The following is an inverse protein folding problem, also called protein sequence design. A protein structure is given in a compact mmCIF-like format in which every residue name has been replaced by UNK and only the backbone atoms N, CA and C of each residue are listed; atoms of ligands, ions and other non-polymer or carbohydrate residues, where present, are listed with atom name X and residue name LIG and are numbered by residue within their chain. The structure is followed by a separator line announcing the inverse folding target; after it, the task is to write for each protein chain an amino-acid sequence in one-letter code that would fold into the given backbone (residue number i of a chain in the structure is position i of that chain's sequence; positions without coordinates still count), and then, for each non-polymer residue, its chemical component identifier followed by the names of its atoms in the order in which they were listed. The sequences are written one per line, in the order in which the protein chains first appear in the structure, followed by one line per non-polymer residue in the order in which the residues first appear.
data_IF_729479680700
#
_entry.id   IF_729479680700
#
_cell.length_a   1.000
_cell.length_b   1.000
_cell.length_c   1.000
_cell.angle_alpha   90.00
_cell.angle_beta   90.00
_cell.angle_gamma   90.00
#
_symmetry.space_group_name_H-M   'P 1'
#
loop_
_entity.id
_entity.type
_entity.pdbx_description
1 polymer ?
#
# COMPACT_ATOMS: atom_id res chain seq x y z
N UNK A 1 18.75 -8.24 -5.23
CA UNK A 1 19.30 -6.55 -5.68
C UNK A 1 19.77 -6.21 -7.13
N UNK A 2 18.93 -5.27 -7.82
CA UNK A 2 19.30 -5.23 -9.32
C UNK A 2 20.38 -3.70 -9.58
N UNK A 3 21.26 -3.83 -10.04
CA UNK A 3 22.16 -2.86 -9.94
C UNK A 3 22.60 -1.98 -11.55
N UNK A 4 22.77 -0.27 -11.22
CA UNK A 4 22.81 0.36 -12.36
C UNK A 4 24.34 -0.10 -13.19
N UNK A 5 25.53 -0.08 -14.38
CA UNK A 5 26.26 -0.10 -14.40
C UNK A 5 27.60 0.25 -14.11
N UNK A 6 27.01 1.84 -13.04
CA UNK A 6 28.05 2.26 -12.13
C UNK A 6 27.29 2.19 -10.98
N UNK A 7 28.55 3.11 -9.75
CA UNK A 7 27.96 3.13 -8.56
C UNK A 7 26.45 3.52 -8.31
N UNK A 8 25.76 3.25 -7.61
CA UNK A 8 23.90 4.05 -7.56
C UNK A 8 23.79 4.92 -6.56
N UNK A 9 23.48 6.08 -7.13
CA UNK A 9 23.13 7.15 -6.30
C UNK A 9 22.46 6.97 -4.96
N UNK A 10 21.36 5.92 -5.11
CA UNK A 10 20.86 5.46 -4.34
C UNK A 10 20.11 4.04 -4.57
N UNK A 11 19.69 3.56 -3.18
CA UNK A 11 18.62 1.97 -2.96
C UNK A 11 17.56 2.28 -3.33
N UNK A 12 16.60 1.84 -3.93
CA UNK A 12 15.08 1.85 -3.88
C UNK A 12 14.89 0.92 -3.36
N UNK A 13 14.01 0.48 -1.88
CA UNK A 13 13.23 -0.33 -1.50
C UNK A 13 12.48 -0.36 -1.82
N UNK A 14 11.91 -1.43 -1.98
CA UNK A 14 10.55 -1.81 -2.88
C UNK A 14 9.51 -2.57 -1.73
N UNK A 15 8.22 -2.58 -1.58
CA UNK A 15 7.68 -3.15 -1.02
C UNK A 15 6.10 -3.40 -1.89
N UNK A 16 5.60 -4.25 -2.18
CA UNK A 16 4.16 -4.98 -2.75
C UNK A 16 3.25 -4.51 -2.19
N UNK A 17 2.14 -4.94 -2.44
CA UNK A 17 0.37 -4.42 -1.80
C UNK A 17 0.00 -5.87 -1.60
N UNK A 18 -0.88 -5.88 -1.06
CA UNK A 18 -1.91 -7.11 -0.81
C UNK A 18 -1.22 -8.29 -0.75
N UNK A 19 -1.59 -9.15 -0.22
CA UNK A 19 -1.19 -10.83 -0.32
C UNK A 19 0.45 -11.14 -0.32
N UNK A 20 0.25 -12.82 -1.02
CA UNK A 20 1.44 -13.20 -1.11
C UNK A 20 2.28 -12.31 -1.92
N UNK A 21 3.72 -12.18 -1.94
CA UNK A 21 4.64 -11.75 -3.11
C UNK A 21 5.92 -12.04 -3.09
N UNK A 22 6.84 -12.31 -3.87
CA UNK A 22 7.70 -12.31 -3.97
C UNK A 22 8.84 -11.27 -4.58
N UNK A 23 10.42 -11.47 -4.32
CA UNK A 23 10.93 -10.10 -4.53
C UNK A 23 10.85 -10.38 -6.31
N UNK A 24 10.36 -10.25 -7.22
CA UNK A 24 10.04 -10.39 -8.72
C UNK A 24 8.95 -9.13 -8.96
N UNK A 25 7.84 -9.61 -7.88
CA UNK A 25 6.73 -8.77 -8.34
C UNK A 25 6.14 -8.48 -10.07
N UNK A 26 6.22 -9.71 -10.61
CA UNK A 26 6.47 -9.66 -12.10
C UNK A 26 4.81 -9.32 -12.59
N UNK A 27 4.15 -8.63 -12.02
CA UNK A 27 2.83 -8.29 -12.43
C UNK A 27 2.80 -6.53 -12.60
N UNK A 28 4.13 -5.79 -11.29
CA UNK A 28 3.57 -4.85 -11.14
C UNK A 28 5.18 -3.80 -10.96
N UNK A 29 6.07 -4.37 -10.52
CA UNK A 29 7.37 -4.20 -10.37
C UNK A 29 8.16 -3.86 -11.39
N UNK A 30 8.24 -4.62 -12.58
CA UNK A 30 9.30 -4.90 -13.94
C UNK A 30 9.48 -3.04 -14.59
N UNK A 31 8.65 -2.50 -15.08
CA UNK A 31 8.92 -1.48 -15.40
C UNK A 31 8.96 -0.39 -14.79
N UNK A 32 8.95 -0.13 -13.31
CA UNK A 32 9.05 0.64 -12.53
C UNK A 32 10.64 0.22 -11.90
N UNK A 33 11.10 -0.28 -11.81
CA UNK A 33 12.45 -1.10 -11.55
C UNK A 33 13.49 -1.31 -12.58
N UNK A 34 12.93 -1.33 -14.28
CA UNK A 34 14.01 -0.98 -15.30
C UNK A 34 14.55 0.47 -15.11
N UNK A 35 13.14 1.49 -15.12
CA UNK A 35 13.21 2.50 -15.40
C UNK A 35 14.57 3.26 -13.69
N UNK A 36 14.48 2.94 -13.27
CA UNK A 36 14.50 3.07 -11.71
C UNK A 36 16.42 2.80 -11.92
N UNK A 37 16.49 1.44 -12.57
CA UNK A 37 18.03 1.01 -12.28
C UNK A 37 18.76 1.89 -13.71
N UNK A 38 18.19 1.91 -15.01
CA UNK A 38 18.52 2.55 -15.71
C UNK A 38 18.79 4.41 -15.40
N UNK A 39 18.13 4.94 -14.99
CA UNK A 39 18.53 6.03 -14.26
C UNK A 39 19.48 5.94 -13.36
N UNK A 40 20.37 5.15 -13.02
CA UNK A 40 21.01 4.98 -11.62
C UNK A 40 20.84 4.56 -10.39
N UNK A 41 19.91 4.25 -9.98
CA UNK A 41 19.48 3.73 -9.00
C UNK A 41 19.61 2.16 -8.80
N UNK A 42 20.46 1.65 -7.47
CA UNK A 42 19.92 0.12 -7.10
C UNK A 42 18.48 -0.11 -6.73
N UNK A 43 17.88 -1.13 -7.34
CA UNK A 43 16.98 -1.59 -6.65
C UNK A 43 16.68 -2.98 -6.04
N UNK A 44 16.12 -2.62 -4.68
CA UNK A 44 16.06 -3.71 -3.50
C UNK A 44 14.50 -3.97 -3.19
N UNK A 45 14.22 -5.46 -3.54
CA UNK A 45 13.06 -6.17 -2.96
C UNK A 45 13.79 -7.56 -2.34
N UNK A 46 12.26 -8.17 -1.59
CA UNK A 46 12.55 -9.27 -0.85
C UNK A 46 11.30 -9.78 -1.20
N UNK A 47 11.38 -11.11 -0.82
CA UNK A 47 10.02 -12.48 -0.49
C UNK A 47 9.43 -11.60 0.39
N UNK A 48 8.04 -11.47 0.34
CA UNK A 48 7.66 -10.98 1.81
C UNK A 48 7.44 -12.18 2.61
N UNK A 49 7.12 -12.05 3.97
CA UNK A 49 7.19 -13.52 4.95
C UNK A 49 6.75 -14.72 4.40
N UNK A 50 6.77 -15.83 4.65
CA UNK A 50 5.99 -16.83 4.12
C UNK A 50 5.82 -17.07 2.87
N UNK A 51 6.26 -16.35 1.62
CA UNK A 51 6.35 -16.55 0.38
C UNK A 51 7.87 -16.82 -0.03
N UNK A 52 8.17 -17.47 -1.78
CA UNK A 52 9.40 -17.91 -1.82
C UNK A 52 10.13 -18.50 -1.03
N UNK A 53 11.62 -17.63 -0.83
CA UNK A 53 12.57 -18.43 0.20
C UNK A 53 12.04 -17.60 1.53
N UNK A 54 11.50 -16.35 2.03
CA UNK A 54 11.47 -15.94 3.32
C UNK A 54 10.32 -16.88 3.92
N UNK A 55 11.16 -17.38 5.19
CA UNK A 55 10.31 -18.04 6.43
C UNK A 55 9.02 -17.27 6.91
N UNK A 56 8.38 -17.81 7.72
CA UNK A 56 7.09 -17.07 8.94
C UNK A 56 5.96 -16.94 7.83
N UNK A 57 4.49 -16.21 7.98
CA UNK A 57 3.31 -16.38 7.93
C UNK A 57 2.75 -15.02 7.44
N UNK A 58 2.44 -15.31 6.40
CA UNK A 58 2.17 -14.02 5.52
C UNK A 58 0.83 -13.55 5.63
N UNK A 59 -0.09 -14.01 5.97
CA UNK A 59 -1.62 -14.57 6.56
C UNK A 59 -2.04 -13.39 8.04
N UNK A 60 -0.77 -13.82 8.94
CA UNK A 60 -1.43 -13.35 9.87
C UNK A 60 -0.19 -12.11 10.37
N UNK A 61 -0.18 -11.39 9.29
CA UNK A 61 0.54 -10.27 9.69
C UNK A 61 0.46 -9.24 9.22
N UNK A 62 0.24 -8.48 10.19
CA UNK A 62 -0.09 -6.56 10.41
C UNK A 62 0.54 -5.79 9.54
N UNK A 63 0.39 -4.43 9.51
CA UNK A 63 1.15 -3.01 8.77
C UNK A 63 2.79 -3.53 9.53
N UNK A 64 2.21 -3.44 10.89
CA UNK A 64 3.92 -3.28 11.88
C UNK A 64 4.87 -4.39 11.54
N UNK A 65 3.87 -5.27 11.16
CA UNK A 65 4.92 -6.68 11.50
C UNK A 65 6.20 -6.44 9.57
N UNK A 66 5.40 -6.22 8.93
CA UNK A 66 5.77 -6.15 7.66
C UNK A 66 6.64 -4.32 7.44
N UNK A 67 6.49 -3.50 8.58
CA UNK A 67 7.60 -2.41 8.71
C UNK A 67 8.35 -3.19 9.18
N UNK A 68 8.50 -3.73 10.17
CA UNK A 68 9.84 -4.33 10.98
C UNK A 68 10.43 -5.12 9.86
N UNK A 69 9.90 -5.91 8.82
CA UNK A 69 10.70 -6.59 7.72
C UNK A 69 11.31 -5.71 7.13
N UNK A 70 10.43 -4.20 6.55
CA UNK A 70 11.51 -3.34 6.04
C UNK A 70 12.67 -3.14 6.58
N UNK A 71 12.43 -2.80 8.08
CA UNK A 71 14.00 -2.28 8.98
C UNK A 71 14.96 -3.43 8.66
N UNK A 72 14.49 -4.84 8.63
CA UNK A 72 15.71 -5.61 8.70
C UNK A 72 15.90 -5.43 7.39
N UNK A 73 15.32 -5.18 6.40
CA UNK A 73 16.06 -5.25 5.01
C UNK A 73 16.63 -3.91 4.72
N UNK A 74 16.45 -2.88 5.46
CA UNK A 74 17.28 -1.43 5.16
C UNK A 74 18.77 -2.22 6.05
N UNK A 75 18.61 -2.65 7.23
CA UNK A 75 20.00 -2.74 7.76
C UNK A 75 20.80 -3.82 7.03
N UNK A 76 20.36 -4.89 6.14
CA UNK A 76 20.77 -5.58 5.17
C UNK A 76 21.36 -4.64 3.98
N UNK A 77 20.92 -3.77 3.25
CA UNK A 77 21.29 -2.99 2.36
C UNK A 77 22.28 -1.93 2.62
N UNK A 78 21.95 -1.22 4.21
CA UNK A 78 23.36 -0.54 4.53
C UNK A 78 24.38 -1.17 4.94
N UNK A 79 24.69 -2.33 5.03
CA UNK A 79 25.93 -3.43 4.84
C UNK A 79 26.38 -3.47 3.76
N UNK A 80 25.65 -3.67 2.79
CA UNK A 80 25.90 -3.92 1.87
C UNK A 80 26.75 -3.09 0.96
N UNK A 81 25.93 -2.06 0.63
CA UNK A 81 26.28 -0.97 0.26
C UNK A 81 26.23 0.50 0.80
N UNK A 82 27.05 0.17 2.02
CA UNK A 82 27.55 1.71 2.99
C UNK A 82 27.53 2.57 2.60
N UNK A 83 27.37 4.07 2.84
CA UNK A 83 27.13 4.87 2.38
C UNK A 83 26.49 5.73 1.62
N UNK A 84 25.44 4.65 0.63
CA UNK A 84 24.92 4.85 0.10
C UNK A 84 23.31 4.98 0.67
N UNK A 85 22.56 6.50 0.09
CA UNK A 85 21.28 6.40 0.54
C UNK A 85 20.52 5.72 0.25
N UNK A 86 19.31 5.24 0.93
CA UNK A 86 18.27 4.30 0.99
C UNK A 86 16.68 5.06 1.15
N UNK A 87 16.00 4.75 0.06
CA UNK A 87 14.68 5.46 0.02
C UNK A 87 13.76 3.89 -0.18
N UNK A 88 12.57 4.54 0.77
CA UNK A 88 11.58 3.32 0.40
C UNK A 88 10.19 3.68 -0.99
N UNK A 89 10.18 2.47 -1.63
CA UNK A 89 8.81 2.47 -2.22
C UNK A 89 7.75 1.62 -2.14
N UNK A 90 6.72 1.75 -2.30
CA UNK A 90 5.51 0.74 -1.34
C UNK A 90 4.20 1.38 -2.35
N UNK A 91 3.73 0.24 -3.01
CA UNK A 91 2.45 0.03 -3.45
C UNK A 91 1.41 0.11 -2.94
N UNK A 92 0.19 0.45 -2.77
CA UNK A 92 -0.97 0.12 -2.12
C UNK A 92 -1.00 -0.31 -0.84
N UNK A 93 -0.95 -1.74 -0.40
CA UNK A 93 -0.68 -1.80 1.36
C UNK A 93 0.74 -1.59 1.53
N UNK A 94 1.64 -1.49 0.60
CA UNK A 94 3.28 -1.49 0.75
C UNK A 94 3.64 -0.25 0.78
N UNK A 95 2.26 1.12 0.91
CA UNK A 95 2.59 2.19 0.76
C UNK A 95 2.28 2.64 2.37
N UNK A 96 1.16 1.89 3.38
CA UNK A 96 1.41 2.03 4.29
C UNK A 96 2.55 1.41 5.54
N UNK A 97 3.05 0.26 4.63
CA UNK A 97 4.19 -0.20 5.39
C UNK A 97 5.25 0.46 5.03
N UNK A 98 5.80 1.45 3.89
CA UNK A 98 6.66 1.92 4.01
C UNK A 98 6.60 3.82 4.76
N UNK A 99 5.03 3.79 4.61
CA UNK A 99 5.03 5.24 5.68
C UNK A 99 5.62 4.84 7.04
N UNK A 100 4.76 3.69 7.55
CA UNK A 100 5.37 3.06 8.89
C UNK A 100 6.95 2.26 9.12
N UNK A 101 7.44 2.32 8.31
CA UNK A 101 9.03 1.84 8.21
C UNK A 101 9.70 3.38 8.49
N UNK A 102 9.47 4.35 7.11
CA UNK A 102 10.24 5.50 7.49
C UNK A 102 9.90 6.47 8.39
N UNK A 103 8.75 6.31 9.28
CA UNK A 103 8.65 7.10 10.60
C UNK A 103 9.53 6.97 11.37
N UNK A 104 9.99 5.31 11.74
CA UNK A 104 10.26 4.67 12.97
C UNK A 104 11.49 4.81 12.72
N UNK A 105 11.95 5.45 11.47
CA UNK A 105 13.98 5.33 11.17
C UNK A 105 14.20 6.80 10.67
N UNK A 106 15.26 6.74 11.02
CA UNK A 106 16.20 8.21 10.74
C UNK A 106 16.96 7.96 9.59
N UNK A 107 17.41 7.11 9.22
CA UNK A 107 18.36 6.55 7.99
C UNK A 107 17.89 6.75 7.05
N UNK A 108 16.44 6.71 6.37
CA UNK A 108 15.74 6.60 5.23
C UNK A 108 16.29 8.29 4.75
N UNK A 109 16.16 8.43 2.96
CA UNK A 109 16.42 8.54 2.21
C UNK A 109 15.32 9.93 2.12
N UNK A 110 14.09 8.76 1.51
CA UNK A 110 13.07 9.16 1.16
C UNK A 110 11.85 8.17 1.13
N UNK A 111 10.77 8.89 1.19
CA UNK A 111 9.53 7.51 0.92
C UNK A 111 8.73 8.09 -0.39
N UNK A 112 8.32 6.69 -0.83
CA UNK A 112 7.36 6.92 -1.97
C UNK A 112 6.01 5.79 -1.53
N UNK A 113 4.46 6.23 -1.37
CA UNK A 113 3.94 5.94 -1.54
C UNK A 113 2.96 6.14 -2.70
N UNK A 114 2.97 5.03 -3.36
CA UNK A 114 2.58 4.52 -4.85
C UNK A 114 1.36 4.19 -4.98
N UNK A 115 0.25 5.23 -5.13
CA UNK A 115 -1.43 4.37 -4.82
C UNK A 115 -1.53 4.03 -3.36
N UNK A 116 -0.18 4.33 -1.98
CA UNK A 116 -0.83 4.24 -0.78
C UNK A 116 -2.04 4.94 -0.03
N UNK A 117 -2.80 4.11 0.52
CA UNK A 117 -3.34 4.76 0.89
C UNK A 117 -3.41 5.68 2.29
N UNK A 118 -3.66 6.59 2.63
CA UNK A 118 -3.90 7.53 4.14
C UNK A 118 -5.16 7.26 4.75
N UNK A 119 -6.04 6.72 4.41
CA UNK A 119 -7.35 6.25 5.24
C UNK A 119 -7.12 4.63 6.01
N UNK A 120 -7.97 4.46 6.99
CA UNK A 120 -7.50 2.86 7.15
C UNK A 120 -7.99 1.85 6.52
N UNK A 121 -7.45 0.87 6.48
CA UNK A 121 -7.44 -0.46 5.34
C UNK A 121 -9.45 -0.49 5.30
N UNK A 122 -10.21 -0.20 6.62
CA UNK A 122 -11.77 -0.50 6.68
C UNK A 122 -12.25 0.42 6.01
N UNK A 123 -11.69 1.72 5.58
CA UNK A 123 -12.14 3.26 4.28
C UNK A 123 -12.06 2.74 3.48
N UNK A 124 -10.52 2.35 2.93
CA UNK A 124 -10.23 1.96 1.88
C UNK A 124 -11.24 0.49 1.22
N UNK A 125 -10.85 -0.24 1.78
CA UNK A 125 -11.64 -1.78 1.74
C UNK A 125 -13.40 -1.29 1.12
N UNK A 126 -13.97 -0.52 2.49
CA UNK A 126 -15.68 0.13 1.50
C UNK A 126 -15.88 0.85 0.94
N UNK A 127 -14.30 2.06 0.54
CA UNK A 127 -14.62 2.49 -0.94
C UNK A 127 -14.85 1.89 -2.21
N UNK A 128 -13.65 0.51 -2.21
CA UNK A 128 -13.61 -0.10 -2.93
C UNK A 128 -14.56 -1.11 -3.80
N UNK A 129 -15.21 -1.47 -2.28
CA UNK A 129 -16.23 -2.18 -2.44
C UNK A 129 -17.68 -0.92 -3.05
N UNK A 130 -17.60 -0.04 -2.59
CA UNK A 130 -18.68 0.80 -3.01
C UNK A 130 -18.27 1.16 -4.71
N UNK A 131 -17.36 1.34 -4.99
CA UNK A 131 -16.88 1.63 -6.38
C UNK A 131 -17.08 0.65 -7.17
N UNK A 132 -17.09 -0.56 -7.02
CA UNK A 132 -17.57 -1.82 -7.31
C UNK A 132 -18.87 -2.43 -7.33
N UNK A 133 -19.86 -1.95 -6.54
CA UNK A 133 -21.10 -2.37 -6.47
C UNK A 133 -21.66 -1.03 -7.21
N UNK A 134 -21.30 0.06 -7.30
CA UNK A 134 -21.88 1.00 -7.87
C UNK A 134 -21.94 0.95 -9.79
N UNK A 135 -20.82 0.16 -10.07
CA UNK A 135 -20.41 0.02 -11.58
C UNK A 135 -21.60 -1.50 -11.93
N UNK A 136 -21.99 -2.17 -10.76
CA UNK A 136 -22.22 -3.44 -11.12
C UNK A 136 -24.20 -3.74 -10.55
N UNK A 137 -24.54 -3.19 -9.18
CA UNK A 137 -25.42 -3.25 -8.78
C UNK A 137 -26.63 -1.89 -8.76
N UNK A 138 -27.97 -2.26 -9.27
CA UNK A 138 -28.81 -1.10 -9.72
C UNK A 138 -29.69 -0.93 -8.66
N UNK A 139 -30.04 -2.31 -7.97
CA UNK A 139 -31.13 -2.47 -6.96
C UNK A 139 -30.50 -1.53 -5.22
N UNK A 140 -30.83 -0.37 -5.41
CA UNK A 140 -30.11 0.26 -4.48
C UNK A 140 -30.69 -0.43 -2.62
N UNK A 141 -31.60 -1.52 -2.65
CA UNK A 141 -31.73 -2.70 -1.22
C UNK A 141 -30.39 -3.63 -1.14
N UNK A 142 -30.12 -3.81 -2.27
CA UNK A 142 -28.62 -5.21 -2.87
C UNK A 142 -27.62 -4.20 -2.67
N UNK A 143 -27.33 -2.83 -3.46
CA UNK A 143 -26.31 -2.02 -3.08
C UNK A 143 -26.49 -1.91 -1.36
N UNK A 144 -27.04 -1.45 -0.71
CA UNK A 144 -27.23 -0.91 0.61
C UNK A 144 -27.27 -2.23 1.92
N UNK A 145 -27.70 -3.39 1.02
CA UNK A 145 -27.36 -4.85 1.94
C UNK A 145 -26.50 -5.15 2.05
N UNK A 146 -25.45 -5.51 0.87
CA UNK A 146 -23.96 -5.13 1.10
C UNK A 146 -22.90 -4.31 1.63
N UNK A 147 -23.22 -3.39 1.48
CA UNK A 147 -22.30 -2.38 2.70
C UNK A 147 -22.75 -2.55 4.12
N UNK A 148 -23.90 -2.68 4.47
CA UNK A 148 -24.05 -3.30 6.01
C UNK A 148 -23.97 -4.48 6.28
N UNK A 149 -23.26 -5.34 5.43
CA UNK A 149 -22.72 -6.90 5.23
C UNK A 149 -21.60 -6.21 5.81
N UNK A 150 -20.84 -5.51 5.18
CA UNK A 150 -19.32 -5.05 4.89
C UNK A 150 -18.89 -4.24 6.53
N UNK A 151 -19.70 -3.35 6.37
CA UNK A 151 -19.95 -2.62 7.67
C UNK A 151 -19.72 -4.03 9.05
N UNK A 152 -20.58 -4.50 9.48
CA UNK A 152 -20.88 -5.60 9.91
C UNK A 152 -20.13 -6.41 10.17
N UNK A 153 -19.46 -6.93 9.20
CA UNK A 153 -17.88 -7.68 9.44
C UNK A 153 -16.96 -7.05 9.99
N UNK A 154 -16.34 -5.58 9.35
CA UNK A 154 -15.36 -4.97 10.06
C UNK A 154 -15.79 -5.08 11.33
N UNK A 155 -16.97 -4.39 11.92
CA UNK A 155 -17.63 -4.06 13.69
C UNK A 155 -17.31 -5.58 14.33
N UNK A 156 -17.16 -6.66 13.58
CA UNK A 156 -16.93 -7.98 14.37
C UNK A 156 -15.17 -8.04 14.27
N UNK A 157 -14.24 -8.04 13.17
CA UNK A 157 -13.15 -7.98 13.03
C UNK A 157 -12.55 -7.03 14.36
N UNK A 158 -12.92 -5.76 14.39
CA UNK A 158 -12.45 -4.83 15.61
C UNK A 158 -12.87 -5.17 16.95
N UNK A 159 -13.84 -5.95 16.89
CA UNK A 159 -14.40 -6.45 17.93
C UNK A 159 -13.89 -7.89 18.60
N UNK A 160 -12.86 -8.94 17.65
CA UNK A 160 -12.44 -9.81 18.37
C UNK A 160 -12.94 -11.30 17.78
N UNK A 161 -14.21 -10.93 17.02
CA UNK A 161 -14.54 -12.11 17.02
C UNK A 161 -14.54 -12.78 15.73
N UNK A 162 -14.28 -14.26 15.95
CA UNK A 162 -14.07 -15.22 15.20
C UNK A 162 -14.71 -15.35 13.61
N UNK A 163 -14.57 -15.74 12.80
CA UNK A 163 -15.23 -15.80 11.43
C UNK A 163 -16.63 -16.60 11.84
N UNK A 164 -16.79 -17.44 12.51
CA UNK A 164 -18.29 -18.20 12.54
C UNK A 164 -19.00 -17.32 13.56
N UNK A 165 -18.74 -16.77 14.21
CA UNK A 165 -19.29 -15.37 14.89
C UNK A 165 -19.88 -14.22 14.15
N UNK A 166 -18.74 -14.19 13.20
CA UNK A 166 -19.40 -12.88 12.14
C UNK A 166 -20.24 -13.23 11.03
N UNK A 167 -20.00 -14.32 10.59
CA UNK A 167 -21.09 -15.21 10.17
C UNK A 167 -22.69 -15.22 10.40
N UNK A 168 -22.68 -15.77 12.06
CA UNK A 168 -24.18 -15.85 12.70
C UNK A 168 -24.35 -14.44 13.16
N UNK A 169 -23.67 -13.20 13.13
CA UNK A 169 -24.01 -12.07 12.94
C UNK A 169 -24.85 -12.02 12.28
N UNK A 170 -24.09 -11.77 11.00
CA UNK A 170 -24.71 -11.51 9.60
C UNK A 170 -25.92 -12.13 9.56
N UNK A 171 -25.81 -13.72 9.66
CA UNK A 171 -27.41 -14.21 9.50
C UNK A 171 -28.57 -13.79 10.43
N UNK A 172 -28.25 -13.41 11.64
CA UNK A 172 -29.05 -12.40 12.21
C UNK A 172 -29.96 -11.22 12.12
N UNK A 173 -28.74 -10.51 11.26
CA UNK A 173 -28.98 -9.58 10.72
C UNK A 173 -29.85 -9.39 9.32
N UNK A 174 -30.16 -10.66 8.78
CA UNK A 174 -30.98 -10.80 8.04
C UNK A 174 -30.19 -10.80 6.84
N UNK A 175 -28.81 -10.72 6.50
CA UNK A 175 -28.06 -10.35 5.36
C UNK A 175 -26.91 -12.00 4.88
N UNK A 176 -27.51 -13.03 5.08
CA UNK A 176 -26.76 -14.13 4.58
C UNK A 176 -27.04 -14.41 3.35
N UNK A 177 -28.02 -13.93 2.34
CA UNK A 177 -28.29 -13.66 1.03
C UNK A 177 -27.70 -13.13 0.07
N UNK A 178 -26.60 -11.84 0.92
CA UNK A 178 -25.50 -11.36 0.28
C UNK A 178 -23.85 -11.91 0.61
N UNK A 179 -23.79 -13.15 1.11
CA UNK A 179 -22.86 -13.69 1.45
C UNK A 179 -22.83 -14.99 0.44
N UNK A 180 -24.03 -14.97 -0.09
CA UNK A 180 -24.21 -16.28 -1.35
C UNK A 180 -23.83 -15.74 -2.56
N UNK A 181 -23.52 -14.51 -2.61
CA UNK A 181 -23.29 -13.50 -3.77
C UNK A 181 -21.71 -13.12 -3.95
N UNK A 182 -21.28 -13.57 -4.05
CA UNK A 182 -19.77 -13.59 -4.79
C UNK A 182 -19.03 -12.45 -5.33
N UNK A 183 -20.66 -11.93 -6.25
CA UNK A 183 -20.42 -10.86 -7.48
C UNK A 183 -20.54 -8.99 -6.50
N UNK A 184 -21.39 -9.59 -5.17
CA UNK A 184 -21.70 -8.62 -4.54
C UNK A 184 -20.69 -8.64 -3.44
N UNK A 185 -20.15 -9.36 -2.48
CA UNK A 185 -19.84 -9.28 -1.62
C UNK A 185 -18.37 -10.64 -1.66
N UNK A 186 -17.41 -9.91 -2.25
CA UNK A 186 -15.88 -10.77 -2.87
C UNK A 186 -15.05 -11.46 -1.43
N UNK A 187 -15.44 -11.37 -0.14
CA UNK A 187 -14.60 -11.53 0.78
C UNK A 187 -15.51 -12.49 1.46
N UNK A 188 -14.54 -13.78 1.24
CA UNK A 188 -15.42 -14.94 1.76
C UNK A 188 -15.41 -14.66 3.62
N UNK A 189 -16.21 -14.91 4.16
CA UNK A 189 -16.12 -14.99 5.99
C UNK A 189 -15.80 -16.29 6.05
N UNK A 190 -16.60 -16.99 5.75
CA UNK A 190 -16.23 -18.77 6.05
C UNK A 190 -14.55 -18.79 5.78
N UNK A 191 -14.07 -18.73 4.72
CA UNK A 191 -12.60 -18.63 5.22
C UNK A 191 -12.20 -18.25 6.16
N UNK A 192 -11.18 -19.28 7.26
CA UNK A 192 -10.76 -18.25 8.47
C UNK A 192 -9.28 -17.70 8.12
N UNK A 193 -8.18 -18.30 7.08
CA UNK A 193 -6.92 -17.42 6.12
C UNK A 193 -7.62 -15.91 6.05
N UNK A 194 -8.56 -15.64 5.49
CA UNK A 194 -9.29 -14.70 4.86
C UNK A 194 -9.77 -13.34 5.90
N UNK A 195 -10.56 -14.02 6.74
CA UNK A 195 -10.24 -13.35 8.16
C UNK A 195 -9.79 -13.04 9.14
N UNK A 196 -8.67 -13.95 9.59
CA UNK A 196 -7.02 -13.50 10.14
C UNK A 196 -6.68 -12.89 9.27
N UNK A 197 -6.54 -12.35 8.03
CA UNK A 197 -5.41 -11.77 7.36
C UNK A 197 -6.33 -10.41 7.50
N UNK A 198 -7.62 -10.50 7.51
CA UNK A 198 -8.54 -9.03 7.69
C UNK A 198 -8.32 -8.65 8.66
N UNK A 199 -8.21 -9.35 9.93
CA UNK A 199 -8.22 -8.94 11.09
C UNK A 199 -6.73 -8.62 11.68
N UNK A 200 -5.71 -8.86 11.12
CA UNK A 200 -4.42 -8.37 11.27
C UNK A 200 -4.30 -6.62 10.79
N UNK A 201 -5.08 -6.42 9.98
CA UNK A 201 -4.88 -5.21 8.99
C UNK A 201 -5.86 -4.29 9.44
N UNK A 202 -7.10 -4.41 9.79
CA UNK A 202 -8.26 -3.42 9.58
C UNK A 202 -8.38 -2.59 10.67
N UNK A 203 -7.69 -2.72 11.50
CA UNK A 203 -7.53 -1.34 12.70
C UNK A 203 -6.70 -0.38 12.19
N UNK A 204 -5.31 -1.02 11.45
CA UNK A 204 -4.57 0.31 11.52
C UNK A 204 -4.82 1.15 10.96
N UNK A 205 -4.01 2.51 11.62
CA UNK A 205 -4.41 4.23 11.20
C UNK A 205 -2.81 4.41 10.72
N UNK A 206 -2.84 5.07 9.65
CA UNK A 206 -1.56 5.83 8.95
C UNK A 206 -1.55 6.95 9.35
N UNK A 207 -2.19 7.71 10.42
CA UNK A 207 -2.00 9.30 10.54
C UNK A 207 -0.87 9.15 11.73
N UNK A 208 -0.97 8.64 12.76
CA UNK A 208 0.40 8.80 13.32
C UNK A 208 1.70 8.89 12.83
N UNK A 209 1.70 7.68 11.72
CA UNK A 209 3.12 7.40 11.19
C UNK A 209 3.46 8.49 10.44
N UNK A 210 2.46 9.05 9.72
CA UNK A 210 2.35 10.30 8.58
C UNK A 210 2.69 11.40 9.04
N UNK A 211 2.34 11.72 10.19
CA UNK A 211 2.74 13.03 11.48
C UNK A 211 3.99 12.69 11.69
N UNK A 212 4.45 11.32 11.54
CA UNK A 212 6.23 11.16 12.30
C UNK A 212 6.86 11.49 11.49
N UNK A 213 6.88 11.35 9.94
CA UNK A 213 7.71 11.32 8.75
C UNK A 213 8.12 12.39 8.78
N UNK A 214 9.84 12.60 8.36
CA UNK A 214 10.83 13.62 8.70
C UNK A 214 11.43 13.56 7.72
N UNK A 215 11.06 12.63 5.95
CA UNK A 215 11.88 12.72 4.82
C UNK A 215 11.00 13.13 3.66
N UNK A 216 11.85 13.67 2.89
CA UNK A 216 10.92 13.67 1.67
C UNK A 216 9.96 12.59 1.13
N UNK A 217 8.60 13.45 1.20
CA UNK A 217 7.82 11.96 1.05
C UNK A 217 6.94 12.70 -0.73
N UNK A 218 6.74 11.38 -1.43
CA UNK A 218 5.68 11.27 -2.39
C UNK A 218 4.56 10.73 -2.41
N UNK A 219 3.21 11.12 -2.51
CA UNK A 219 2.10 10.64 -1.82
C UNK A 219 1.65 10.83 -4.03
N UNK A 220 1.84 9.47 -4.59
CA UNK A 220 1.79 9.29 -5.90
C UNK A 220 -0.05 8.50 -6.22
N UNK A 221 -0.77 8.69 -7.08
CA UNK A 221 -2.26 8.26 -7.35
C UNK A 221 -2.12 8.10 -8.69
N UNK A 222 -2.93 7.44 -9.19
CA UNK A 222 -3.70 7.46 -10.59
C UNK A 222 -4.95 8.05 -10.32
N UNK A 223 -5.25 8.85 -11.11
CA UNK A 223 -6.70 9.54 -10.85
C UNK A 223 -7.83 8.69 -11.02
N UNK A 224 -7.95 7.81 -11.81
CA UNK A 224 -8.86 6.86 -11.81
C UNK A 224 -9.05 5.56 -11.35
N UNK A 225 -8.32 5.93 -9.94
CA UNK A 225 -7.86 4.45 -9.40
C UNK A 225 -9.07 4.35 -8.27
N UNK A 226 -10.34 2.69 -8.57
CA UNK A 226 -11.20 2.11 -8.03
C UNK A 226 -11.38 1.73 -6.61
N UNK A 227 -9.62 1.66 -6.26
CA UNK A 227 -9.64 1.04 -5.00
C UNK A 227 -9.69 1.77 -3.80
N UNK A 228 -8.39 2.57 -4.01
CA UNK A 228 -7.96 4.06 -2.93
C UNK A 228 -8.70 5.04 -3.24
N UNK A 229 -9.35 5.32 -1.74
CA UNK A 229 -10.35 6.89 -2.27
C UNK A 229 -9.24 8.34 -2.49
N UNK A 230 -8.79 8.39 -3.82
CA UNK A 230 -7.68 9.47 -3.75
C UNK A 230 -7.77 10.57 -3.25
N UNK A 231 -8.60 10.98 -3.73
CA UNK A 231 -9.18 12.91 -2.88
C UNK A 231 -9.28 13.00 -1.36
N UNK A 232 -9.65 11.91 -0.35
CA UNK A 232 -9.50 11.59 1.09
C UNK A 232 -8.28 11.46 1.39
N UNK A 233 -7.24 10.44 0.91
CA UNK A 233 -6.06 10.04 1.17
C UNK A 233 -4.92 11.63 0.75
N UNK A 234 -5.44 11.85 -0.63
CA UNK A 234 -4.64 13.39 -0.63
C UNK A 234 -4.71 14.49 0.43
N UNK A 235 -6.17 14.79 0.76
CA UNK A 235 -6.10 15.18 1.82
C UNK A 235 -5.90 15.24 3.21
N UNK A 236 -5.68 13.79 3.50
CA UNK A 236 -5.04 13.08 4.74
C UNK A 236 -3.20 13.44 4.58
N UNK A 237 -2.94 13.44 3.48
CA UNK A 237 -1.62 13.53 3.32
C UNK A 237 -1.41 14.75 3.33
N UNK A 238 -1.44 15.57 2.87
CA UNK A 238 -1.51 17.09 3.29
C UNK A 238 -1.52 17.48 4.20
N UNK A 239 -2.96 17.28 5.39
CA UNK A 239 -3.25 17.53 6.97
C UNK A 239 -2.03 16.30 8.03
N UNK A 240 -1.08 15.51 7.45
CA UNK A 240 -0.17 14.84 8.26
C UNK A 240 1.00 14.85 7.86
N UNK A 241 1.36 15.17 7.14
CA UNK A 241 2.47 15.24 6.42
C UNK A 241 3.22 16.74 5.94
N UNK A 242 4.35 17.06 6.98
CA UNK A 242 4.94 18.43 6.81
C UNK A 242 4.91 18.88 5.04
N UNK A 243 4.60 20.26 4.79
CA UNK A 243 4.48 20.75 3.74
C UNK A 243 5.50 20.85 2.52
N UNK A 244 6.55 21.14 3.72
CA UNK A 244 8.03 20.84 2.92
C UNK A 244 8.75 19.79 2.86
N UNK A 245 8.16 18.78 3.52
CA UNK A 245 8.40 17.35 2.81
C UNK A 245 7.20 16.65 1.80
N UNK A 246 6.43 17.42 1.66
CA UNK A 246 4.98 16.55 0.93
C UNK A 246 5.31 16.81 -0.49
N UNK A 247 5.30 16.17 -1.16
CA UNK A 247 4.66 16.07 -2.50
C UNK A 247 3.43 15.02 -3.13
N UNK A 248 2.34 15.58 -3.52
CA UNK A 248 1.21 14.89 -3.72
C UNK A 248 1.19 14.97 -5.62
N UNK A 249 1.28 13.70 -5.72
CA UNK A 249 0.68 14.03 -7.51
C UNK A 249 -0.26 13.03 -7.81
N UNK A 250 -1.65 13.71 -8.52
CA UNK A 250 -2.46 13.00 -9.07
C UNK A 250 -2.50 12.86 -10.40
N UNK A 251 -2.22 11.63 -11.11
CA UNK A 251 -2.03 11.40 -12.47
C UNK A 251 -3.12 11.07 -13.17
N UNK A 252 -3.32 11.67 -14.18
CA UNK A 252 -4.65 11.74 -15.08
C UNK A 252 -4.85 10.48 -15.69
N UNK A 253 -6.25 9.74 -15.97
CA UNK A 253 -5.94 8.70 -16.30
C UNK A 253 -5.43 7.33 -15.59
N UNK A 254 -4.33 7.49 -14.78
CA UNK A 254 -3.99 6.02 -14.33
C UNK A 254 -5.16 5.32 -13.29
N UNK A 255 -4.92 4.15 -13.08
CA UNK A 255 -5.53 3.28 -12.61
C UNK A 255 -5.63 3.27 -10.68
N UNK A 256 -5.31 1.76 -10.43
CA UNK A 256 -4.70 1.83 -8.95
C UNK A 256 -3.25 1.22 -9.38
N UNK A 257 -2.20 0.67 -10.61
CA UNK A 257 -1.59 0.83 -10.74
C UNK A 257 -0.74 2.52 -10.99
N UNK A 258 -1.67 2.90 -11.24
CA UNK A 258 -0.73 4.43 -12.15
C UNK A 258 -0.82 4.38 -13.46
N UNK A 259 -1.67 3.11 -14.10
CA UNK A 259 -1.68 2.32 -15.60
C UNK A 259 -2.74 2.78 -16.03
N UNK A 260 -2.59 3.10 -17.62
CA UNK A 260 -3.61 2.80 -18.35
C UNK A 260 -3.45 2.04 -19.62
N UNK A 261 -4.54 0.87 -19.86
CA UNK A 261 -4.28 -0.13 -20.54
C UNK A 261 -2.60 -1.30 -20.77
N UNK A 262 -2.88 -1.39 -19.22
CA UNK A 262 -1.46 -2.08 -18.73
C UNK A 262 -0.29 -1.76 -19.09
N UNK A 263 -0.27 0.12 -19.29
CA UNK A 263 1.16 0.46 -19.29
C UNK A 263 1.18 1.80 -18.13
N UNK A 264 2.50 2.25 -17.87
CA UNK A 264 2.63 3.46 -17.05
C UNK A 264 2.07 4.59 -17.63
N UNK A 265 1.16 5.47 -16.64
CA UNK A 265 0.60 6.86 -17.89
C UNK A 265 2.21 7.71 -17.90
N UNK A 266 1.87 8.59 -19.05
CA UNK A 266 3.18 8.92 -19.20
C UNK A 266 3.61 10.34 -18.20
N UNK A 267 3.19 10.42 -17.39
CA UNK A 267 3.48 11.49 -16.32
C UNK A 267 3.82 10.78 -15.30
N UNK A 268 3.87 9.41 -14.88
CA UNK A 268 4.69 8.89 -14.17
C UNK A 268 5.92 8.95 -13.73
N UNK A 269 6.43 8.24 -14.72
CA UNK A 269 7.88 8.40 -14.29
C UNK A 269 8.97 9.67 -14.53
N UNK A 270 8.76 11.02 -15.67
CA UNK A 270 8.94 12.30 -14.81
C UNK A 270 8.68 12.93 -14.06
N UNK A 271 7.78 12.70 -13.22
CA UNK A 271 7.10 12.72 -11.75
C UNK A 271 8.04 11.86 -10.79
N UNK A 272 7.86 11.12 -10.99
CA UNK A 272 9.38 10.12 -9.78
C UNK A 272 10.37 10.82 -9.89
N UNK A 273 11.10 10.93 -11.11
CA UNK A 273 12.57 11.36 -11.43
C UNK A 273 12.77 12.90 -10.83
N UNK A 274 11.45 13.85 -11.07
CA UNK A 274 11.25 14.95 -10.22
C UNK A 274 11.41 14.70 -8.88
N UNK A 275 10.95 13.96 -8.40
CA UNK A 275 11.02 13.86 -6.69
C UNK A 275 12.07 13.11 -6.75
N UNK A 276 12.90 12.10 -6.95
CA UNK A 276 13.83 11.86 -6.38
C UNK A 276 15.04 12.19 -6.54
N UNK A 277 15.44 13.41 -7.40
CA UNK A 277 16.00 14.30 -8.19
C UNK A 277 16.49 15.51 -6.93
N UNK A 278 15.14 15.84 -6.35
CA UNK A 278 15.08 16.78 -5.19
C UNK A 278 14.87 16.33 -4.18
N UNK A 279 14.63 14.92 -3.98
CA UNK A 279 15.23 14.24 -2.42
C UNK A 279 16.56 14.04 -2.22
N UNK A 280 17.41 13.65 -3.34
CA UNK A 280 18.61 13.58 -3.14
C UNK A 280 19.13 14.61 -2.91
N UNK A 281 19.11 15.75 -3.89
CA UNK A 281 19.88 16.81 -3.87
C UNK A 281 20.98 17.37 -1.72
N UNK A 282 21.90 17.65 -2.68
CA UNK A 282 22.29 18.24 -1.40
C UNK A 282 21.67 19.00 -0.51
N UNK A 283 21.22 18.88 0.84
CA UNK A 283 20.32 20.24 1.65
C UNK A 283 21.94 21.20 1.94
N UNK A 284 21.49 22.12 1.34
CA UNK A 284 22.21 23.53 1.82
C UNK A 284 22.15 23.52 3.16
N UNK A 285 23.32 23.39 3.67
CA UNK A 285 23.35 24.26 5.15
C UNK A 285 23.05 25.54 5.53
N UNK A 286 22.23 25.08 6.28
CA UNK A 286 21.26 27.26 6.59
C UNK A 286 21.88 27.42 7.41
#
# INVERSE_FOLDING_TARGET
MWEPAQSPSAVVLMHPGSGPSDRHNDEYFPPIREHLVASGYAVCSFDKRGVGASTGDWIGTGIDDQAADVAACLDHVAAVLPGVPVGLFGHSQGGWVVVEAGARRGDVAFVVANSGPAVTPAAQERHALTMLLADRVRDTREFGDAIRCFDLAVACMSSGLDHQQAADRVERAGLAPVLQRTDLFPFPLDDPDVWRYACALIDHDPRPALRALRVPTLALFGADDPIVPVDVSAVVYEACVRSDLLTVAVLAGGDHRVQRDGRVVDAYFPTLDAFLGQALAPRQAS
#
